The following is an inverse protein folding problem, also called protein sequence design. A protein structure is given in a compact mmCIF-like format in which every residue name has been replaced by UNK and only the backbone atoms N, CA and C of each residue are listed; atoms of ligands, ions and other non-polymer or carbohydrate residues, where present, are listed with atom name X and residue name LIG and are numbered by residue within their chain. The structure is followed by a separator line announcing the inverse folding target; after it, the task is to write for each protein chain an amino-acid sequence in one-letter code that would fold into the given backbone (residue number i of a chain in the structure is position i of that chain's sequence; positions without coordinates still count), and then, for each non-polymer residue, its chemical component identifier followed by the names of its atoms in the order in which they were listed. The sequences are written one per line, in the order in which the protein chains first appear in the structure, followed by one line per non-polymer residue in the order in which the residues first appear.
data_IF_757627835066
#
_entry.id   IF_757627835066
#
_cell.length_a   1.000
_cell.length_b   1.000
_cell.length_c   1.000
_cell.angle_alpha   90.00
_cell.angle_beta   90.00
_cell.angle_gamma   90.00
#
_symmetry.space_group_name_H-M   'P 1'
#
loop_
_entity.id
_entity.type
_entity.pdbx_description
1 polymer ?
#
# COMPACT_ATOMS: atom_id res chain seq x y z
N UNK A 1 -24.07 1.52 -6.01
CA UNK A 1 -24.17 0.57 -5.43
C UNK A 1 -23.42 0.30 -4.48
N UNK A 2 -22.01 -0.47 -4.80
CA UNK A 2 -20.93 -1.00 -4.18
C UNK A 2 -20.60 0.30 -3.10
N UNK A 3 -20.75 1.56 -3.42
CA UNK A 3 -19.88 3.09 -2.73
C UNK A 3 -21.09 3.07 -1.73
N UNK A 4 -22.17 2.72 -1.30
CA UNK A 4 -23.55 2.88 -0.47
C UNK A 4 -23.34 1.76 0.70
N UNK A 5 -22.92 0.96 0.32
CA UNK A 5 -23.26 -0.58 1.19
C UNK A 5 -22.06 -0.04 2.21
N UNK A 6 -20.33 -0.04 1.58
CA UNK A 6 -19.48 0.54 2.25
C UNK A 6 -19.57 1.95 3.36
N UNK A 7 -20.58 2.98 2.37
CA UNK A 7 -20.37 4.05 3.35
C UNK A 7 -21.44 4.07 4.66
N UNK A 8 -22.31 2.90 4.32
CA UNK A 8 -23.29 2.31 5.89
C UNK A 8 -22.63 2.14 6.53
N UNK A 9 -21.71 1.38 6.26
CA UNK A 9 -20.41 1.51 7.42
C UNK A 9 -19.82 2.48 8.11
N UNK A 10 -19.90 3.73 7.77
CA UNK A 10 -19.41 4.53 7.92
C UNK A 10 -18.56 5.01 7.40
N UNK A 11 -17.54 3.84 6.50
CA UNK A 11 -16.35 4.39 5.96
C UNK A 11 -16.12 5.71 5.07
N UNK A 12 -15.38 6.20 5.17
CA UNK A 12 -15.27 6.83 3.21
C UNK A 12 -14.88 6.35 2.36
N UNK A 13 -15.35 6.25 1.01
CA UNK A 13 -15.18 5.81 -0.16
C UNK A 13 -13.93 6.54 -1.05
N UNK A 14 -13.22 6.25 -1.60
CA UNK A 14 -12.43 7.43 -2.70
C UNK A 14 -12.50 6.43 -3.93
N UNK A 15 -12.64 7.37 -5.08
CA UNK A 15 -12.74 7.13 -6.55
C UNK A 15 -12.13 8.16 -7.46
N UNK A 16 -10.94 8.18 -7.92
CA UNK A 16 -11.07 9.14 -8.85
C UNK A 16 -10.76 9.05 -10.09
N UNK A 17 -10.63 9.40 -11.65
CA UNK A 17 -10.10 8.93 -12.35
C UNK A 17 -8.28 9.41 -12.87
N UNK A 18 -7.79 8.58 -13.41
CA UNK A 18 -6.23 8.82 -13.22
C UNK A 18 -5.32 8.36 -11.82
N UNK A 19 -6.06 7.90 -10.95
CA UNK A 19 -5.34 6.81 -9.69
C UNK A 19 -6.16 5.43 -9.41
N UNK A 20 -4.80 5.09 -8.60
CA UNK A 20 -4.83 3.65 -8.40
C UNK A 20 -5.80 3.57 -6.86
N UNK A 21 -5.87 2.73 -6.57
CA UNK A 21 -6.16 2.76 -5.03
C UNK A 21 -5.57 2.67 -3.99
N UNK A 22 -4.11 2.27 -4.45
CA UNK A 22 -2.95 2.50 -3.21
C UNK A 22 -2.77 3.83 -3.21
N UNK A 23 -2.76 4.67 -4.35
CA UNK A 23 -2.27 6.37 -4.26
C UNK A 23 -3.36 6.65 -3.53
N UNK A 24 -4.73 6.46 -3.24
CA UNK A 24 -5.39 6.60 -2.15
C UNK A 24 -5.28 5.95 -0.39
N UNK A 25 -4.45 5.04 -0.41
CA UNK A 25 -3.56 4.48 0.94
C UNK A 25 -2.64 5.25 1.01
N UNK A 26 -2.29 5.90 0.20
CA UNK A 26 -0.09 7.30 0.41
C UNK A 26 -0.92 8.41 0.48
N UNK A 27 -2.36 8.74 -0.07
CA UNK A 27 -2.46 9.88 0.29
C UNK A 27 -3.20 10.14 1.80
N UNK A 28 -4.29 8.99 2.13
CA UNK A 28 -5.08 8.85 2.97
C UNK A 28 -3.90 8.76 4.67
N UNK A 29 -2.80 7.78 4.30
CA UNK A 29 -1.71 8.11 4.82
C UNK A 29 -1.07 9.42 5.35
N UNK A 30 -0.76 9.93 4.24
CA UNK A 30 0.07 11.30 4.18
C UNK A 30 -0.34 12.29 4.93
N UNK A 31 -2.34 12.20 4.65
CA UNK A 31 -2.98 13.46 5.11
C UNK A 31 -3.68 13.43 6.88
N UNK A 32 -3.59 11.42 7.42
CA UNK A 32 -3.49 11.43 8.67
C UNK A 32 -2.87 11.48 9.65
N UNK A 33 -2.88 12.37 11.02
CA UNK A 33 -1.85 12.58 11.54
C UNK A 33 -1.15 11.37 12.51
N UNK A 34 -2.57 10.59 12.67
CA UNK A 34 -2.68 9.58 14.05
C UNK A 34 -1.97 8.13 13.72
N UNK A 35 -2.30 7.49 14.50
CA UNK A 35 -1.78 6.18 13.44
C UNK A 35 -2.49 5.74 12.86
N UNK A 36 -2.09 4.74 11.48
CA UNK A 36 -2.94 4.05 10.42
C UNK A 36 -2.27 3.18 10.59
N UNK A 37 -3.40 2.00 10.07
CA UNK A 37 -3.15 0.21 9.72
C UNK A 37 -4.16 0.52 8.41
N UNK A 38 -3.45 -0.08 7.39
CA UNK A 38 -3.59 -0.16 5.91
C UNK A 38 -3.79 -1.20 5.60
N UNK A 39 -5.11 -1.86 5.22
CA UNK A 39 -5.60 -3.51 5.05
C UNK A 39 -5.21 -3.89 3.96
N UNK A 40 -4.15 -4.38 3.25
CA UNK A 40 -3.92 -4.70 1.80
C UNK A 40 -2.67 -5.80 1.53
N UNK A 41 -3.42 -7.28 0.55
CA UNK A 41 -2.65 -8.00 0.54
C UNK A 41 -0.82 -7.33 -0.75
N UNK A 42 -1.00 -5.81 -1.09
CA UNK A 42 -0.16 -5.55 -1.84
C UNK A 42 0.93 -5.28 -1.34
N UNK A 43 2.66 -6.01 -1.30
CA UNK A 43 3.44 -6.13 -0.88
C UNK A 43 4.42 -4.19 -1.60
N UNK A 44 4.06 -3.50 -2.30
CA UNK A 44 4.29 -2.32 -2.80
C UNK A 44 3.97 -1.50 -1.45
N UNK A 45 2.95 -1.59 -1.22
CA UNK A 45 2.06 -0.64 -0.06
C UNK A 45 3.57 -0.51 1.17
N UNK A 46 4.69 -1.44 1.20
CA UNK A 46 5.44 -1.21 2.47
C UNK A 46 6.44 -0.78 1.97
N UNK A 47 6.31 0.21 0.89
CA UNK A 47 6.98 1.80 0.81
C UNK A 47 6.02 3.30 1.97
N UNK A 48 4.87 2.50 2.42
CA UNK A 48 4.16 3.38 3.13
C UNK A 48 4.48 3.47 4.72
N UNK A 49 5.01 2.06 5.23
CA UNK A 49 5.48 1.81 6.56
C UNK A 49 6.08 2.71 7.00
N UNK A 50 5.90 3.13 8.39
CA UNK A 50 6.54 4.05 9.45
C UNK A 50 6.41 3.91 10.84
N UNK A 51 6.74 4.53 11.77
CA UNK A 51 6.63 4.43 13.19
C UNK A 51 4.84 4.93 13.10
N UNK A 52 4.08 5.38 12.25
CA UNK A 52 3.34 5.46 12.61
C UNK A 52 1.66 4.96 11.71
N UNK A 53 2.45 3.93 10.58
CA UNK A 53 1.70 3.53 9.49
C UNK A 53 2.50 1.89 9.50
N UNK A 54 0.96 1.05 9.75
CA UNK A 54 1.78 -0.42 9.48
C UNK A 54 0.73 -0.68 8.68
N UNK A 55 0.99 -1.88 7.92
CA UNK A 55 0.24 -3.04 7.56
C UNK A 55 -0.46 -4.21 7.78
N UNK A 56 -1.73 -4.74 7.69
CA UNK A 56 -2.15 -5.58 8.00
C UNK A 56 -2.73 -6.60 6.74
N UNK A 57 -0.97 -7.31 6.84
CA UNK A 57 -1.11 -8.38 5.70
C UNK A 57 -1.88 -9.95 5.60
N UNK A 58 -2.67 -9.57 4.57
CA UNK A 58 -3.53 -11.33 4.50
C UNK A 58 -2.56 -12.29 4.60
N UNK A 59 -2.67 -13.61 5.33
CA UNK A 59 -1.54 -14.42 5.60
C UNK A 59 -2.38 -15.71 4.91
N UNK A 60 -3.52 -16.15 5.51
CA UNK A 60 -4.18 -17.12 5.18
C UNK A 60 -5.81 -16.74 4.94
N UNK A 61 -5.74 -16.24 3.82
CA UNK A 61 -7.28 -15.41 3.63
C UNK A 61 -7.69 -14.06 5.15
N UNK A 62 -8.43 -14.13 5.53
CA UNK A 62 -9.14 -13.02 6.25
C UNK A 62 -8.76 -13.34 8.02
N UNK A 63 -8.81 -14.37 7.84
CA UNK A 63 -8.78 -15.05 9.01
C UNK A 63 -7.34 -15.07 9.78
N UNK A 64 -6.09 -14.82 9.36
CA UNK A 64 -4.72 -14.62 9.49
C UNK A 64 -4.11 -13.98 8.79
N UNK A 65 -3.79 -12.57 9.98
CA UNK A 65 -2.75 -11.35 9.36
C UNK A 65 -1.93 -10.71 10.16
N UNK A 66 -1.21 -10.78 9.17
CA UNK A 66 0.38 -10.47 9.69
C UNK A 66 0.46 -9.25 9.75
N UNK A 67 0.88 -8.38 11.14
CA UNK A 67 1.36 -6.87 11.00
C UNK A 67 2.68 -6.57 10.52
N UNK A 68 2.63 -5.18 9.70
CA UNK A 68 4.77 -5.05 8.99
C UNK A 68 4.28 -3.99 9.51
N UNK A 69 5.47 -3.54 10.32
CA UNK A 69 6.09 -2.39 10.52
C UNK A 69 7.46 -2.74 10.23
N UNK A 70 8.38 -1.42 10.67
CA UNK A 70 9.97 -1.02 9.73
C UNK A 70 10.48 -2.48 10.24
N UNK A 71 10.52 -2.92 10.89
CA UNK A 71 11.09 -3.87 11.39
C UNK A 71 10.98 -5.42 10.43
N UNK A 72 9.81 -5.58 10.08
CA UNK A 72 9.02 -6.44 9.28
C UNK A 72 9.62 -6.30 7.88
N UNK A 73 9.80 -5.07 6.87
CA UNK A 73 9.97 -4.75 6.10
C UNK A 73 11.17 -5.18 5.63
N UNK A 74 12.34 -4.78 6.82
CA UNK A 74 13.84 -5.12 6.87
C UNK A 74 13.97 -6.55 6.88
N UNK A 75 13.48 -7.21 7.41
CA UNK A 75 13.44 -8.64 7.75
C UNK A 75 13.28 -9.34 6.40
N UNK A 76 12.27 -9.06 5.52
CA UNK A 76 11.82 -9.11 4.01
C UNK A 76 12.68 -8.84 3.28
N UNK A 77 12.68 -7.92 3.28
CA UNK A 77 13.34 -7.18 2.01
C UNK A 77 14.80 -6.78 2.04
N UNK A 78 15.23 -6.63 3.27
CA UNK A 78 16.66 -6.02 3.80
C UNK A 78 16.87 -4.60 3.54
N UNK A 79 15.75 -3.97 3.63
CA UNK A 79 16.15 -2.67 3.19
C UNK A 79 15.17 -1.44 4.05
N UNK A 80 15.07 -0.81 4.20
CA UNK A 80 14.23 0.44 5.46
C UNK A 80 12.66 1.00 4.23
N UNK A 81 11.85 0.88 5.29
CA UNK A 81 10.31 1.54 4.40
C UNK A 81 10.53 2.43 3.21
N UNK A 82 11.55 3.70 3.44
CA UNK A 82 11.85 4.32 2.79
C UNK A 82 12.73 4.70 1.48
N UNK A 83 13.22 3.27 0.94
CA UNK A 83 13.95 3.00 0.31
C UNK A 83 13.10 1.74 -0.53
N UNK A 84 11.96 1.25 -0.29
CA UNK A 84 11.72 0.04 -1.04
C UNK A 84 11.04 0.15 -2.25
N UNK A 85 10.52 1.56 -2.65
CA UNK A 85 10.42 2.52 -4.28
C UNK A 85 11.58 2.07 -4.57
N UNK A 86 12.99 2.17 -4.30
CA UNK A 86 14.12 2.57 -4.81
C UNK A 86 14.32 0.93 -5.01
N UNK A 87 14.31 -0.50 -4.19
CA UNK A 87 14.48 -1.47 -4.18
C UNK A 87 13.73 -2.33 -5.45
N UNK A 88 12.41 -1.54 -5.57
CA UNK A 88 11.40 -2.10 -6.92
C UNK A 88 12.04 -2.05 -7.77
N UNK A 89 12.35 -0.51 -7.95
CA UNK A 89 12.99 0.15 -9.04
C UNK A 89 14.21 -1.03 -9.35
N UNK A 90 15.28 -1.33 -8.89
CA UNK A 90 16.86 -2.10 -8.91
C UNK A 90 16.12 -3.64 -8.90
N UNK A 91 15.35 -4.16 -8.28
CA UNK A 91 15.25 -5.70 -8.52
C UNK A 91 14.18 -6.16 -9.58
N UNK A 92 13.04 -4.83 -9.54
CA UNK A 92 12.09 -5.50 -11.40
C UNK A 92 11.29 -5.92 -10.26
N UNK A 93 9.78 -5.61 -10.97
CA UNK A 93 8.65 -6.08 -10.17
C UNK A 93 7.89 -6.75 -11.63
N UNK A 94 7.48 -8.22 -11.31
CA UNK A 94 6.84 -9.20 -12.37
C UNK A 94 5.18 -8.70 -12.84
N UNK A 95 4.69 -8.29 -11.55
CA UNK A 95 3.62 -7.90 -11.54
C UNK A 95 2.89 -6.65 -12.42
N UNK A 96 3.88 -5.51 -12.23
CA UNK A 96 4.09 -4.21 -12.77
C UNK A 96 4.83 -4.06 -14.02
N UNK A 97 5.13 -5.01 -14.65
CA UNK A 97 6.14 -5.52 -15.56
C UNK A 97 7.19 -3.97 -15.87
N UNK A 98 7.79 -4.02 -14.50
CA UNK A 98 8.94 -3.26 -14.33
C UNK A 98 10.59 -4.49 -14.63
N UNK A 99 10.92 -4.44 -15.15
CA UNK A 99 11.91 -5.47 -15.43
C UNK A 99 13.45 -5.13 -14.46
N UNK A 100 13.57 -4.20 -13.29
CA UNK A 100 14.65 -3.79 -13.10
C UNK A 100 16.21 -3.66 -13.83
N UNK A 101 17.16 -3.33 -12.93
CA UNK A 101 18.33 -3.24 -13.08
C UNK A 101 18.98 -4.58 -13.85
N UNK A 102 19.63 -4.75 -14.71
CA UNK A 102 20.10 -5.89 -15.27
C UNK A 102 21.49 -6.35 -14.47
N UNK A 103 20.66 -8.00 -13.82
CA UNK A 103 21.42 -8.70 -13.45
C UNK A 103 21.49 -8.53 -11.94
N UNK A 104 20.14 -7.31 -11.50
CA UNK A 104 20.11 -7.41 -9.94
C UNK A 104 18.99 -7.94 -9.64
N UNK A 105 18.82 -8.90 -8.85
CA UNK A 105 18.15 -9.77 -7.98
C UNK A 105 17.40 -8.86 -6.31
N UNK A 106 16.64 -9.55 -5.71
CA UNK A 106 16.80 -9.13 -4.39
C UNK A 106 17.79 -8.97 -3.63
N UNK A 107 18.68 -9.77 -3.20
CA UNK A 107 19.66 -9.67 -2.78
C UNK A 107 21.01 -8.44 -2.83
N UNK A 108 21.06 -8.43 -4.26
CA UNK A 108 22.17 -7.45 -4.44
C UNK A 108 21.32 -5.68 -4.89
N UNK A 109 19.98 -5.75 -5.12
CA UNK A 109 19.52 -4.50 -4.70
C UNK A 109 19.68 -4.10 -3.58
N UNK A 110 19.36 -4.70 -1.96
CA UNK A 110 19.13 -4.72 -0.73
C UNK A 110 21.04 -4.08 -0.70
N UNK A 111 21.88 -5.06 -0.87
CA UNK A 111 23.09 -4.44 -0.81
C UNK A 111 23.82 -2.98 -1.70
N UNK A 112 23.54 -2.93 -2.50
CA UNK A 112 23.27 -1.54 -3.68
C UNK A 112 22.72 -0.64 -2.44
N UNK A 113 21.36 -0.57 -1.52
CA UNK A 113 20.66 0.53 -0.93
C UNK A 113 21.20 0.53 0.30
N UNK A 114 21.90 -0.78 1.09
CA UNK A 114 22.53 -0.55 2.03
C UNK A 114 23.88 -0.03 1.81
N UNK A 115 24.56 0.25 0.63
CA UNK A 115 25.99 0.67 0.52
C UNK A 115 25.81 2.23 0.08
N UNK A 116 24.96 2.43 -0.64
CA UNK A 116 24.44 3.85 -1.59
C UNK A 116 23.35 4.90 -1.08
N UNK A 117 22.69 4.33 0.12
CA UNK A 117 21.51 4.44 0.67
C UNK A 117 20.42 5.02 -0.15
N UNK A 118 20.62 5.08 -1.56
CA UNK A 118 19.49 5.42 -2.25
C UNK A 118 19.44 5.10 -4.29
N UNK A 119 18.23 4.54 -4.60
CA UNK A 119 18.92 4.67 -6.43
C UNK A 119 19.91 5.90 -6.91
N UNK A 120 19.24 6.78 -6.62
CA UNK A 120 20.10 8.64 -7.43
C UNK A 120 21.50 8.67 -6.64
N UNK A 121 21.72 7.82 -4.97
CA UNK A 121 23.30 8.09 -4.78
C UNK A 121 23.96 6.78 -5.28
N UNK A 122 23.14 5.80 -5.76
CA UNK A 122 24.02 4.59 -6.44
C UNK A 122 24.18 5.45 -8.15
N UNK A 123 22.98 6.26 -9.17
CA UNK A 123 24.03 6.30 -10.14
C UNK A 123 24.74 7.46 -10.07
N UNK A 124 24.69 8.75 -8.92
CA UNK A 124 25.72 9.90 -8.94
C UNK A 124 26.98 8.98 -8.57
N UNK A 125 27.38 7.78 -8.09
CA UNK A 125 28.40 6.91 -8.19
C UNK A 125 28.84 6.10 -9.30
N UNK A 126 28.08 6.82 -10.55
CA UNK A 126 28.22 5.94 -11.89
C UNK A 126 27.98 4.62 -12.26
N UNK A 127 26.98 4.27 -10.75
CA UNK A 127 26.40 2.62 -11.19
C UNK A 127 25.24 3.22 -11.97
N UNK A 128 25.27 1.63 -13.45
CA UNK A 128 23.68 1.67 -14.02
C UNK A 128 23.87 3.08 -15.09
N UNK A 129 24.72 3.53 -15.59
CA UNK A 129 24.72 4.82 -16.52
C UNK A 129 23.67 4.39 -17.45
N UNK A 130 24.36 3.24 -18.28
CA UNK A 130 23.23 3.11 -19.45
C UNK A 130 22.26 2.93 -19.27
N UNK A 131 21.45 2.67 -17.77
CA UNK A 131 20.39 2.20 -17.62
C UNK A 131 19.45 3.22 -16.31
N UNK A 132 19.95 4.85 -16.19
CA UNK A 132 19.86 5.40 -15.40
C UNK A 132 18.27 6.03 -15.60
N UNK A 133 18.26 6.78 -16.79
CA UNK A 133 17.09 6.91 -16.85
C UNK A 133 15.76 5.78 -16.96
N UNK A 134 15.95 4.41 -17.09
CA UNK A 134 15.19 3.65 -17.32
C UNK A 134 14.56 3.49 -15.77
N UNK A 135 15.81 3.38 -14.91
CA UNK A 135 15.75 3.06 -13.51
C UNK A 135 14.64 4.08 -12.74
N UNK A 136 14.84 5.45 -12.74
CA UNK A 136 14.22 6.63 -12.74
C UNK A 136 12.66 6.32 -13.09
N UNK A 137 12.27 5.77 -14.72
CA UNK A 137 11.03 5.20 -14.63
C UNK A 137 10.55 4.59 -13.95
N UNK A 138 11.43 3.64 -13.60
CA UNK A 138 10.63 1.92 -13.21
C UNK A 138 10.47 3.17 -11.49
N UNK A 139 11.58 3.67 -10.59
CA UNK A 139 10.61 4.29 -9.47
C UNK A 139 9.93 5.54 -9.38
N UNK A 140 9.54 6.41 -10.49
CA UNK A 140 8.81 6.53 -10.72
C UNK A 140 7.15 5.99 -11.08
N UNK A 141 7.21 5.04 -11.10
CA UNK A 141 6.14 3.83 -11.92
C UNK A 141 5.68 2.86 -10.20
N UNK A 142 6.63 2.83 -9.61
CA UNK A 142 6.35 1.60 -8.21
C UNK A 142 6.19 2.76 -6.96
N UNK A 143 6.26 4.36 -7.12
CA UNK A 143 6.24 5.62 -6.30
C UNK A 143 4.38 5.75 -6.45
N UNK A 144 3.66 5.16 -5.11
CA UNK A 144 2.47 5.48 -4.68
C UNK A 144 2.13 7.15 -5.18
N UNK A 145 1.17 8.00 -5.39
CA UNK A 145 0.62 8.83 -5.41
C UNK A 145 -0.04 9.32 -4.28
N UNK A 146 0.99 10.51 -3.06
CA UNK A 146 0.16 10.77 -2.36
C UNK A 146 -0.84 11.89 -2.31
N UNK A 147 -0.90 12.55 -3.74
CA UNK A 147 -2.15 13.59 -3.88
C UNK A 147 -2.87 13.65 -4.67
N UNK A 148 -3.37 11.79 -4.31
CA UNK A 148 -4.94 11.73 -4.72
C UNK A 148 -6.06 12.18 -3.98
N UNK A 149 -6.71 12.39 -4.47
CA UNK A 149 -7.98 13.01 -3.77
C UNK A 149 -8.92 12.17 -3.31
N UNK A 150 -8.49 12.02 -1.82
CA UNK A 150 -9.08 11.29 -0.50
C UNK A 150 -9.86 11.83 0.07
N UNK A 151 -11.13 11.54 -0.05
CA UNK A 151 -12.54 12.28 0.90
C UNK A 151 -11.85 12.71 2.46
N UNK A 152 -13.00 13.45 2.91
CA UNK A 152 -12.44 14.18 4.24
C UNK A 152 -12.71 12.47 5.41
N UNK A 153 -11.29 12.51 5.52
CA UNK A 153 -11.00 11.54 6.81
C UNK A 153 -11.40 11.88 8.23
N UNK A 154 -12.27 11.68 8.71
CA UNK A 154 -13.64 11.66 9.96
C UNK A 154 -13.41 10.61 10.52
N UNK A 155 -13.35 10.36 12.18
CA UNK A 155 -13.84 9.50 12.67
C UNK A 155 -15.60 8.92 12.73
N UNK A 156 -15.71 7.37 11.75
CA UNK A 156 -16.94 7.74 12.04
C UNK A 156 -17.25 6.53 13.31
N UNK A 157 -18.68 6.77 13.15
CA UNK A 157 -18.98 5.18 13.89
C UNK A 157 -19.91 4.40 12.73
N UNK A 158 -19.93 2.96 12.80
CA UNK A 158 -20.31 2.09 11.81
C UNK A 158 -22.15 2.30 12.69
N UNK A 159 -22.96 2.39 11.08
CA UNK A 159 -24.29 2.55 11.26
C UNK A 159 -24.50 1.38 11.10
N UNK A 160 -24.27 -0.25 12.16
CA UNK A 160 -24.61 -1.48 11.81
C UNK A 160 -26.16 -1.85 11.17
N UNK A 161 -27.21 -0.68 11.84
CA UNK A 161 -28.83 -1.06 11.06
C UNK A 161 -28.34 -0.93 9.46
N UNK A 162 -28.16 0.24 9.08
CA UNK A 162 -28.36 0.22 7.72
C UNK A 162 -27.22 -0.38 7.24
N UNK A 163 -26.35 -0.84 7.25
CA UNK A 163 -25.42 -1.93 6.94
C UNK A 163 -26.40 -3.12 7.10
N UNK A 164 -27.36 -3.73 7.91
CA UNK A 164 -27.61 -4.70 7.67
C UNK A 164 -28.45 -5.03 6.95
N UNK A 165 -29.43 -3.44 6.82
CA UNK A 165 -30.46 -3.14 5.70
C UNK A 165 -30.22 -3.50 4.38
N UNK A 166 -29.26 -2.50 3.88
CA UNK A 166 -27.98 -2.95 2.88
C UNK A 166 -27.83 -4.05 1.85
N UNK A 167 -27.25 -5.20 3.01
CA UNK A 167 -27.05 -6.28 2.80
C UNK A 167 -28.14 -7.24 2.81
N UNK A 168 -29.13 -7.10 3.56
CA UNK A 168 -30.70 -7.49 3.05
C UNK A 168 -30.95 -7.38 1.37
N UNK A 169 -30.83 -6.10 1.32
CA UNK A 169 -31.43 -5.88 -0.09
C UNK A 169 -30.76 -6.54 -0.85
N UNK A 170 -29.12 -6.34 -1.18
CA UNK A 170 -28.29 -7.52 -1.84
C UNK A 170 -28.11 -8.82 -1.50
N UNK A 171 -29.03 -9.39 -0.52
CA UNK A 171 -29.61 -10.48 -0.93
C UNK A 171 -28.34 -11.56 0.43
N UNK A 172 -27.20 -10.77 0.73
CA UNK A 172 -26.71 -11.53 2.22
C UNK A 172 -27.04 -11.37 3.00
N UNK A 173 -27.96 -12.48 3.47
CA UNK A 173 -28.84 -12.78 4.33
C UNK A 173 -27.82 -12.94 5.72
N UNK A 174 -26.71 -13.94 5.81
CA UNK A 174 -26.03 -14.49 7.03
C UNK A 174 -25.21 -13.32 7.62
N UNK A 175 -24.68 -12.50 6.42
CA UNK A 175 -24.05 -10.97 6.58
C UNK A 175 -24.99 -9.81 7.76
N UNK A 176 -26.32 -9.88 6.38
CA UNK A 176 -27.43 -9.37 7.42
C UNK A 176 -27.36 -9.52 9.04
N UNK A 177 -27.89 -10.72 9.22
CA UNK A 177 -27.96 -11.31 10.85
C UNK A 177 -26.47 -10.98 11.63
N UNK A 178 -25.42 -10.67 11.11
CA UNK A 178 -24.04 -10.98 11.98
C UNK A 178 -23.99 -9.20 12.13
N UNK A 179 -24.72 -8.62 11.32
CA UNK A 179 -24.18 -6.78 11.23
C UNK A 179 -25.49 -6.35 12.11
N UNK A 180 -26.59 -7.22 11.91
CA UNK A 180 -27.84 -6.95 13.21
C UNK A 180 -27.29 -6.83 14.50
N UNK A 181 -26.47 -8.36 14.64
CA UNK A 181 -25.99 -8.34 15.84
C UNK A 181 -25.03 -7.20 16.86
N UNK A 182 -24.51 -6.06 16.00
CA UNK A 182 -23.71 -5.40 16.59
C UNK A 182 -24.16 -4.05 16.57
N UNK A 183 -25.05 -3.64 15.90
CA UNK A 183 -25.74 -2.71 16.54
C UNK A 183 -27.19 -2.86 18.03
#
# INVERSE_FOLDING_TARGET
MKSRFIESFGFAYGKAPGYEADDFLAAAAAKWKGPVVIATSDRDAFQLVSDRVSILQPVKGVSELARIGPAEVRERYGVDPGQVVDFIALRGDGSDRIPGAMGVGPKKAASLLAQYGSLEAALAAGRFSAEADNLRLYRRIAQMDADAPVPKLVATKPDWAAAAAHATELGLNALARRLAERG
#
